data_IF_547433575375
#
_entry.id   IF_547433575375
#
_cell.length_a   1.000
_cell.length_b   1.000
_cell.length_c   1.000
_cell.angle_alpha   90.00
_cell.angle_beta   90.00
_cell.angle_gamma   90.00
#
_symmetry.space_group_name_H-M   'P 1'
#
loop_
_entity.id
_entity.type
_entity.pdbx_description
1 polymer ?
#
# COMPACT_ATOMS: atom_id res chain seq x y z
N UNK A 1 9.01 25.54 9.55
CA UNK A 1 8.04 25.29 8.91
C UNK A 1 6.70 24.48 9.71
N UNK A 2 5.77 24.92 9.30
CA UNK A 2 4.14 24.64 9.89
C UNK A 2 3.74 22.93 9.41
N UNK A 3 3.51 21.97 10.28
CA UNK A 3 3.29 20.90 10.42
C UNK A 3 2.20 21.11 9.19
N UNK A 4 1.48 20.65 8.08
CA UNK A 4 0.00 20.62 7.67
C UNK A 4 -0.66 19.84 9.05
N UNK A 5 -1.92 20.94 9.16
CA UNK A 5 -2.96 20.76 9.83
C UNK A 5 -3.64 19.05 9.71
N UNK A 6 -3.28 18.50 11.15
CA UNK A 6 -4.51 17.07 10.84
C UNK A 6 -6.26 17.51 10.32
N UNK A 7 -6.34 16.42 9.14
CA UNK A 7 -7.01 16.55 8.44
C UNK A 7 -8.37 16.06 9.17
N UNK A 8 -9.56 16.50 9.87
CA UNK A 8 -10.64 15.85 10.26
C UNK A 8 -11.40 14.69 10.02
N UNK A 9 -11.13 13.78 10.73
CA UNK A 9 -12.19 12.57 10.24
C UNK A 9 -13.53 13.00 9.49
N UNK A 10 -14.66 14.11 9.71
CA UNK A 10 -15.77 14.03 9.67
C UNK A 10 -16.08 13.99 7.98
N UNK A 11 -15.21 13.99 6.67
CA UNK A 11 -15.65 14.68 5.60
C UNK A 11 -15.41 13.07 5.06
N UNK A 12 -16.60 12.94 4.44
CA UNK A 12 -16.94 11.77 3.75
C UNK A 12 -16.43 12.07 2.49
N UNK A 13 -15.44 11.23 1.86
CA UNK A 13 -15.08 11.27 0.38
C UNK A 13 -15.49 10.08 -0.36
N UNK A 14 -15.58 10.05 -1.93
CA UNK A 14 -15.84 8.83 -2.71
C UNK A 14 -15.10 8.04 -2.61
N UNK A 15 -13.68 9.14 -3.00
CA UNK A 15 -12.28 8.08 -3.47
C UNK A 15 -11.41 8.51 -2.66
N UNK A 16 -10.53 7.27 -2.23
CA UNK A 16 -9.11 7.86 -1.63
C UNK A 16 -8.32 8.14 -2.40
N UNK A 17 -8.11 7.89 -3.52
CA UNK A 17 -7.45 8.57 -4.84
C UNK A 17 -8.24 8.11 -5.87
N UNK A 18 -8.08 9.25 -6.44
CA UNK A 18 -8.18 9.32 -7.99
C UNK A 18 -7.18 9.98 -8.95
N UNK A 19 -6.63 9.21 -9.78
CA UNK A 19 -6.02 9.68 -11.28
C UNK A 19 -6.73 10.28 -12.36
N UNK A 20 -6.56 11.21 -13.06
CA UNK A 20 -6.84 11.55 -14.30
C UNK A 20 -6.14 11.88 -15.40
N UNK A 21 -5.75 11.08 -16.51
CA UNK A 21 -4.42 11.76 -17.75
C UNK A 21 -3.42 11.70 -17.05
N UNK A 22 -2.95 10.13 -16.15
CA UNK A 22 -1.60 10.61 -15.78
C UNK A 22 -0.59 9.89 -16.84
N UNK A 23 0.11 10.81 -17.04
CA UNK A 23 1.50 10.18 -17.79
C UNK A 23 2.91 10.50 -16.96
N UNK A 24 3.24 9.56 -17.34
CA UNK A 24 5.42 9.64 -16.73
C UNK A 24 5.82 8.95 -17.76
N UNK A 25 7.06 9.94 -17.70
CA UNK A 25 7.98 9.42 -18.85
C UNK A 25 9.52 9.68 -18.11
N UNK A 26 10.37 8.79 -18.34
CA UNK A 26 11.44 8.85 -18.03
C UNK A 26 12.64 9.49 -19.32
N UNK A 27 12.97 10.11 -19.92
CA UNK A 27 13.74 10.61 -20.64
C UNK A 27 13.13 10.02 -22.06
N UNK A 28 13.36 9.26 -23.13
CA UNK A 28 12.63 8.57 -23.57
C UNK A 28 11.44 7.53 -23.51
N UNK A 29 11.01 7.11 -22.76
CA UNK A 29 10.92 6.08 -21.85
C UNK A 29 9.35 6.28 -21.82
N UNK A 30 7.85 6.20 -22.12
CA UNK A 30 6.52 6.48 -21.13
C UNK A 30 6.64 5.34 -20.51
N UNK A 31 6.21 5.67 -19.21
CA UNK A 31 6.12 4.73 -18.13
C UNK A 31 4.63 4.62 -17.66
N UNK A 32 3.92 5.48 -18.03
CA UNK A 32 2.46 5.47 -17.97
C UNK A 32 1.56 6.10 -19.15
N UNK A 33 1.04 5.98 -19.57
CA UNK A 33 0.13 7.18 -20.42
C UNK A 33 -1.39 7.29 -20.52
N UNK A 34 -1.46 8.41 -20.21
CA UNK A 34 -3.17 8.67 -20.01
C UNK A 34 -4.11 7.70 -18.96
N UNK A 35 -3.34 7.26 -18.03
CA UNK A 35 -3.77 6.50 -17.25
C UNK A 35 -4.60 7.17 -16.24
N UNK A 36 -5.99 6.49 -16.19
CA UNK A 36 -7.04 6.90 -15.35
C UNK A 36 -7.73 6.26 -14.43
N UNK A 37 -7.00 6.11 -12.68
CA UNK A 37 -7.26 5.35 -12.11
C UNK A 37 -7.92 6.00 -10.72
N UNK A 38 -8.66 4.78 -9.88
CA UNK A 38 -9.18 5.05 -8.43
C UNK A 38 -9.15 4.57 -7.72
N UNK A 39 -8.88 4.53 -6.45
CA UNK A 39 -9.89 3.66 -5.37
C UNK A 39 -10.61 4.64 -4.57
N UNK A 40 -11.73 3.64 -4.61
CA UNK A 40 -13.02 4.16 -3.58
C UNK A 40 -12.77 4.11 -2.41
N UNK A 41 -13.60 4.18 -1.19
CA UNK A 41 -13.29 4.28 -0.02
C UNK A 41 -13.93 2.77 0.13
N UNK A 42 -13.01 2.57 1.13
CA UNK A 42 -13.00 0.72 1.93
C UNK A 42 -13.16 -0.13 0.92
N UNK A 43 -12.30 0.25 -0.51
CA UNK A 43 -12.12 -0.73 -1.39
C UNK A 43 -10.52 -1.14 -1.79
N UNK A 44 -10.81 -2.44 -2.01
CA UNK A 44 -9.20 -3.29 -2.05
C UNK A 44 -9.49 -3.27 -3.72
N UNK A 45 -8.53 -2.57 -4.54
CA UNK A 45 -8.65 -2.92 -5.52
C UNK A 45 -7.12 -3.36 -6.05
N UNK A 46 -7.23 -4.65 -6.42
CA UNK A 46 -5.76 -5.91 -7.36
C UNK A 46 -5.24 -4.58 -8.47
N UNK A 47 -4.25 -4.88 -8.25
CA UNK A 47 -3.52 -3.98 -9.38
C UNK A 47 -2.53 -5.25 -10.00
N UNK A 48 -3.43 -5.59 -11.52
CA UNK A 48 -2.10 -6.44 -12.47
C UNK A 48 -1.58 -5.88 -13.68
N UNK A 49 -0.71 -6.65 -13.92
CA UNK A 49 0.17 -6.81 -15.26
C UNK A 49 1.66 -6.87 -15.28
N UNK A 50 2.19 -7.25 -16.25
CA UNK A 50 3.18 -8.14 -16.36
C UNK A 50 4.92 -7.03 -15.63
N UNK A 51 5.77 -7.35 -15.74
CA UNK A 51 6.94 -6.68 -15.19
C UNK A 51 7.31 -5.58 -16.40
N UNK A 52 7.33 -4.46 -15.48
CA UNK A 52 7.32 -3.56 -16.87
C UNK A 52 6.41 -2.37 -17.70
N UNK A 53 4.55 -3.02 -16.99
CA UNK A 53 3.37 -2.77 -17.16
C UNK A 53 3.28 -1.00 -16.39
N UNK A 54 4.15 -0.57 -15.56
CA UNK A 54 3.96 0.52 -15.28
C UNK A 54 3.86 0.49 -13.77
N UNK A 55 3.02 -0.86 -12.67
CA UNK A 55 2.30 -0.66 -12.15
C UNK A 55 3.14 -0.26 -10.69
N UNK A 56 4.43 -0.31 -10.56
CA UNK A 56 5.45 0.28 -9.74
C UNK A 56 5.32 1.64 -9.68
N UNK A 57 5.60 2.71 -10.78
CA UNK A 57 5.93 3.72 -11.59
C UNK A 57 3.67 4.45 -10.51
N UNK A 58 2.88 3.70 -11.08
CA UNK A 58 1.96 3.73 -10.63
C UNK A 58 1.61 4.06 -9.54
N UNK A 59 2.20 3.35 -8.28
CA UNK A 59 2.25 3.48 -6.94
C UNK A 59 2.95 4.21 -6.23
N UNK A 60 4.48 4.43 -6.94
CA UNK A 60 5.59 5.71 -6.68
C UNK A 60 4.71 6.97 -6.48
N UNK A 61 3.73 7.40 -8.12
CA UNK A 61 3.26 8.35 -7.95
C UNK A 61 1.93 8.54 -7.00
N UNK A 62 1.24 7.91 -6.64
CA UNK A 62 0.23 7.34 -5.49
C UNK A 62 0.94 8.14 -4.06
N UNK A 63 2.21 6.96 -3.69
CA UNK A 63 3.09 7.16 -2.76
C UNK A 63 3.98 8.50 -2.39
N UNK A 64 3.60 9.62 -3.49
CA UNK A 64 4.26 10.88 -3.39
C UNK A 64 5.77 10.86 -3.92
N UNK A 65 6.24 9.31 -4.39
CA UNK A 65 7.81 9.18 -4.56
C UNK A 65 8.06 9.82 -5.63
N UNK A 66 7.23 9.15 -6.91
CA UNK A 66 7.50 10.01 -8.07
C UNK A 66 6.36 11.13 -8.44
N UNK A 67 6.57 12.48 -9.08
CA UNK A 67 5.56 13.36 -9.88
C UNK A 67 5.92 12.75 -11.23
N UNK A 68 4.33 12.86 -11.76
CA UNK A 68 3.51 12.77 -12.80
C UNK A 68 4.58 13.41 -13.93
N UNK A 69 4.88 13.39 -15.00
CA UNK A 69 4.87 14.48 -15.81
C UNK A 69 3.58 15.24 -16.82
N UNK A 70 2.43 14.65 -16.29
CA UNK A 70 1.20 15.39 -17.08
C UNK A 70 -0.01 14.78 -15.96
N UNK A 71 -1.21 15.27 -16.27
CA UNK A 71 -2.54 15.02 -15.25
C UNK A 71 -2.72 15.52 -14.33
N UNK A 72 -3.77 14.40 -13.84
CA UNK A 72 -4.18 15.37 -12.46
C UNK A 72 -3.90 14.24 -11.38
N UNK A 73 -3.69 14.51 -10.08
CA UNK A 73 -3.99 13.93 -8.88
C UNK A 73 -5.27 14.23 -7.63
N UNK A 74 -5.89 13.71 -7.31
CA UNK A 74 -6.61 13.79 -6.61
C UNK A 74 -7.06 13.06 -4.95
N UNK A 75 -6.70 13.51 -3.86
CA UNK A 75 -6.69 12.55 -2.56
C UNK A 75 -8.20 12.90 -1.56
N UNK A 76 -8.85 12.32 -1.81
CA UNK A 76 -10.00 12.41 -0.78
C UNK A 76 -11.24 13.68 -1.41
N UNK A 77 -11.44 13.15 -2.62
CA UNK A 77 -11.81 13.80 -3.95
C UNK A 77 -11.11 15.71 -3.67
N UNK A 78 -10.07 16.17 -3.28
CA UNK A 78 -9.72 16.83 -3.28
C UNK A 78 -8.33 17.33 -4.60
N UNK A 79 -8.00 17.82 -4.96
CA UNK A 79 -7.09 17.88 -6.30
C UNK A 79 -5.81 18.36 -5.05
N UNK A 80 -4.62 17.88 -5.71
CA UNK A 80 -3.67 17.99 -5.24
C UNK A 80 -2.97 19.13 -6.30
N UNK A 81 -2.12 19.85 -5.24
CA UNK A 81 -0.42 20.53 -5.89
C UNK A 81 0.53 19.08 -6.38
N UNK A 82 0.82 19.07 -7.36
CA UNK A 82 1.78 18.49 -7.72
C UNK A 82 3.01 18.78 -7.65
N UNK A 83 3.41 20.42 -7.45
CA UNK A 83 4.31 20.96 -6.87
C UNK A 83 4.75 20.35 -5.67
N UNK A 84 3.85 20.34 -4.98
CA UNK A 84 4.20 20.53 -3.39
C UNK A 84 4.22 18.84 -3.11
N UNK A 85 3.83 17.83 -4.07
CA UNK A 85 3.66 16.86 -3.72
C UNK A 85 4.49 15.74 -3.44
N UNK A 86 4.58 14.85 -1.96
CA UNK A 86 5.61 14.35 -1.94
C UNK A 86 5.34 12.96 -0.88
N UNK A 87 6.16 12.52 -0.58
CA UNK A 87 6.02 11.14 0.70
C UNK A 87 5.27 11.76 2.10
N UNK A 88 6.16 12.96 2.28
CA UNK A 88 5.51 13.44 3.83
C UNK A 88 4.49 14.24 3.20
N UNK A 89 3.91 14.35 2.51
CA UNK A 89 2.17 14.89 2.36
C UNK A 89 1.14 13.93 2.11
N UNK A 90 1.93 13.06 1.32
CA UNK A 90 1.07 11.44 0.92
C UNK A 90 0.97 10.60 2.60
N UNK A 91 2.12 10.57 3.24
CA UNK A 91 1.64 10.61 4.85
C UNK A 91 0.75 11.70 5.35
N UNK A 92 0.69 12.82 5.09
CA UNK A 92 0.21 13.87 5.97
C UNK A 92 -1.83 13.64 5.51
N UNK A 93 -1.64 13.40 4.01
CA UNK A 93 -2.92 12.75 3.68
C UNK A 93 -3.46 11.34 4.07
N UNK A 94 -2.85 10.68 4.84
CA UNK A 94 -2.79 9.08 4.99
C UNK A 94 -2.97 8.53 3.96
N UNK A 95 -2.09 8.21 2.94
CA UNK A 95 -1.75 7.33 2.51
C UNK A 95 -0.44 6.90 2.76
N UNK A 96 -0.62 5.37 3.09
CA UNK A 96 0.72 4.77 3.41
C UNK A 96 1.57 3.87 2.63
N UNK A 97 2.28 3.31 2.01
CA UNK A 97 2.83 2.69 1.13
C UNK A 97 4.12 1.33 1.79
N UNK A 98 3.40 0.34 1.88
CA UNK A 98 4.40 -1.05 2.43
C UNK A 98 5.00 -1.76 0.97
N UNK A 99 5.87 -1.76 0.99
CA UNK A 99 6.95 -1.75 -0.10
C UNK A 99 7.58 -3.42 -0.55
N UNK A 100 7.73 -3.94 -1.22
CA UNK A 100 8.24 -5.51 -1.62
C UNK A 100 9.81 -5.17 -0.82
N UNK A 101 9.87 -6.15 0.12
CA UNK A 101 11.56 -6.23 0.48
C UNK A 101 11.38 -5.64 2.14
N UNK A 102 12.95 -5.37 2.35
CA UNK A 102 12.92 -4.92 4.07
C UNK A 102 12.28 -3.40 4.34
N UNK A 103 10.92 -3.22 4.24
CA UNK A 103 10.52 -2.69 4.96
C UNK A 103 10.82 -2.03 6.20
N UNK A 104 11.45 -3.03 7.01
CA UNK A 104 11.87 -3.01 8.12
C UNK A 104 13.21 -2.84 8.52
N UNK A 105 14.05 -1.95 9.34
CA UNK A 105 15.41 -2.72 9.84
C UNK A 105 15.80 -3.94 10.61
N UNK A 106 16.52 -4.50 9.87
CA UNK A 106 16.55 -6.19 10.51
C UNK A 106 16.79 -6.22 11.84
N UNK A 107 18.28 -4.62 12.41
CA UNK A 107 19.10 -4.63 13.36
C UNK A 107 18.30 -3.85 14.55
N UNK A 108 17.36 -2.84 14.11
CA UNK A 108 16.39 -2.61 14.82
C UNK A 108 15.57 -2.91 15.36
N UNK A 109 15.21 -2.26 17.05
CA UNK A 109 13.90 -3.20 18.08
C UNK A 109 12.68 -2.89 17.19
N UNK A 110 11.30 -3.56 17.16
CA UNK A 110 10.48 -3.06 16.59
C UNK A 110 9.36 -1.95 16.77
N UNK A 111 9.76 -1.25 17.95
CA UNK A 111 10.07 -0.15 18.82
C UNK A 111 9.77 0.95 17.77
N UNK A 112 11.35 0.87 17.15
CA UNK A 112 11.65 1.95 16.30
C UNK A 112 11.39 1.49 14.27
N UNK A 113 11.26 0.46 14.78
CA UNK A 113 10.72 0.18 13.11
C UNK A 113 9.05 0.77 13.36
N UNK A 114 8.51 0.77 13.83
CA UNK A 114 6.99 1.24 14.26
C UNK A 114 7.02 2.64 14.07
N UNK A 115 7.42 3.20 14.67
CA UNK A 115 7.77 5.09 14.59
C UNK A 115 9.05 5.80 14.13
N UNK A 116 9.50 4.91 12.84
CA UNK A 116 10.37 5.39 12.29
C UNK A 116 9.78 6.82 11.10
N UNK A 117 10.61 7.89 11.10
CA UNK A 117 10.33 9.29 10.66
C UNK A 117 8.80 9.70 11.34
N UNK A 118 8.47 9.00 12.49
CA UNK A 118 6.84 9.46 13.18
C UNK A 118 7.32 9.28 14.51
N UNK A 119 8.62 10.01 15.32
CA UNK A 119 8.58 9.70 16.41
C UNK A 119 7.88 10.75 17.51
N UNK A 120 7.23 9.84 18.38
CA UNK A 120 6.41 10.58 19.71
C UNK A 120 7.61 11.35 20.23
N UNK A 121 7.27 12.61 20.84
CA UNK A 121 7.93 13.74 21.36
C UNK A 121 7.40 13.63 22.56
N UNK A 122 8.18 14.00 24.01
CA UNK A 122 7.78 14.61 25.19
C UNK A 122 7.24 16.45 25.04
N UNK A 123 7.62 17.02 25.60
CA UNK A 123 7.08 18.24 26.30
C UNK A 123 8.23 18.88 25.32
N UNK A 124 9.28 18.54 25.87
CA UNK A 124 10.95 19.18 25.66
C UNK A 124 11.47 18.81 24.22
N UNK A 125 10.92 17.66 23.52
CA UNK A 125 11.02 17.73 21.94
C UNK A 125 12.13 16.19 21.55
N UNK A 126 12.60 15.67 22.97
CA UNK A 126 13.18 14.18 22.82
C UNK A 126 11.96 13.46 22.54
N UNK A 127 12.91 12.40 22.29
CA UNK A 127 11.86 10.84 22.02
C UNK A 127 11.22 10.33 23.35
N UNK A 128 10.01 10.24 23.23
CA UNK A 128 9.05 9.41 24.23
C UNK A 128 9.53 7.90 24.48
N UNK A 129 10.64 7.25 24.35
CA UNK A 129 10.60 5.76 23.94
C UNK A 129 9.84 5.03 25.13
N UNK A 130 9.38 5.65 26.28
CA UNK A 130 8.97 4.64 27.09
C UNK A 130 7.35 4.89 26.21
N UNK A 131 6.85 5.74 25.79
CA UNK A 131 5.65 5.48 24.98
C UNK A 131 5.32 5.13 23.92
N UNK A 132 6.38 4.91 23.01
CA UNK A 132 6.86 4.12 21.80
C UNK A 132 6.79 2.89 22.15
N UNK A 133 7.34 2.29 23.15
CA UNK A 133 7.55 0.90 23.44
C UNK A 133 6.10 0.36 23.67
N UNK A 134 5.29 0.86 24.23
CA UNK A 134 4.37 0.99 25.18
C UNK A 134 3.02 0.45 23.88
N UNK A 135 2.78 1.55 23.11
CA UNK A 135 1.77 1.80 21.74
C UNK A 135 2.63 0.28 21.04
N UNK A 136 4.24 0.52 20.87
CA UNK A 136 4.49 -0.69 20.13
C UNK A 136 3.78 -2.50 20.91
N UNK A 137 3.88 -2.70 22.08
CA UNK A 137 3.82 -4.13 22.36
C UNK A 137 2.07 -3.59 22.09
N UNK A 138 1.08 -3.03 22.24
CA UNK A 138 -0.39 -2.44 21.92
C UNK A 138 -0.41 -2.91 20.49
N UNK A 139 0.11 -2.63 19.20
CA UNK A 139 -0.25 -2.88 18.11
C UNK A 139 0.69 -4.61 17.77
N UNK A 140 1.66 -5.03 18.57
CA UNK A 140 2.04 -6.04 18.24
C UNK A 140 0.97 -7.03 18.86
N UNK A 141 0.40 -7.07 20.04
CA UNK A 141 -0.44 -7.43 20.28
C UNK A 141 -2.15 -8.18 19.37
N UNK A 142 -2.36 -6.85 19.01
CA UNK A 142 -3.68 -6.39 18.56
C UNK A 142 -3.83 -7.00 17.09
N UNK A 143 -3.03 -6.31 16.32
CA UNK A 143 -2.70 -6.36 14.71
C UNK A 143 -2.18 -8.38 14.25
N UNK A 144 -1.42 -8.76 15.17
CA UNK A 144 -0.61 -9.69 14.36
C UNK A 144 -1.22 -11.12 15.07
N UNK A 145 -1.90 -11.13 16.80
CA UNK A 145 -2.39 -12.30 17.43
C UNK A 145 -1.13 -12.74 17.60
N UNK A 146 -0.12 -12.22 17.80
CA UNK A 146 0.96 -12.44 18.58
C UNK A 146 0.47 -13.52 19.68
N UNK A 147 0.50 -14.40 19.58
CA UNK A 147 0.50 -15.17 20.02
C UNK A 147 1.36 -16.53 20.59
N UNK A 148 2.50 -15.99 19.93
CA UNK A 148 3.64 -16.30 20.12
C UNK A 148 4.83 -15.90 21.14
N UNK A 149 4.92 -16.63 22.16
CA UNK A 149 5.94 -16.71 23.16
C UNK A 149 7.13 -15.95 23.14
N UNK A 150 7.36 -14.69 23.65
CA UNK A 150 9.06 -13.69 23.17
C UNK A 150 8.76 -12.77 22.35
N UNK A 151 7.90 -12.23 21.67
CA UNK A 151 8.08 -10.66 21.14
C UNK A 151 7.51 -10.29 21.67
N UNK A 152 8.34 -9.18 21.96
CA UNK A 152 7.78 -7.90 22.27
C UNK A 152 8.18 -6.16 21.38
N UNK A 153 8.03 -5.36 22.13
CA UNK A 153 8.85 -3.74 21.31
C UNK A 153 10.28 -4.12 21.53
N UNK A 154 11.10 -4.47 21.83
CA UNK A 154 12.49 -4.73 22.31
C UNK A 154 13.16 -5.84 21.27
N UNK A 155 12.17 -6.63 20.70
CA UNK A 155 12.48 -7.71 19.70
C UNK A 155 12.75 -6.99 18.85
N UNK A 156 14.10 -7.83 17.65
CA UNK A 156 14.29 -6.84 16.50
C UNK A 156 13.63 -7.45 15.18
N UNK A 157 13.70 -6.88 14.07
CA UNK A 157 12.82 -7.54 12.60
C UNK A 157 13.23 -8.26 11.87
N UNK A 158 15.00 -8.91 12.77
CA UNK A 158 14.85 -9.91 12.30
C UNK A 158 14.39 -11.70 12.79
N UNK A 159 13.92 -11.29 14.28
CA UNK A 159 13.63 -12.56 15.12
C UNK A 159 12.06 -12.83 14.28
N UNK A 160 11.62 -11.78 13.32
CA UNK A 160 10.41 -12.26 13.02
C UNK A 160 10.63 -13.42 11.57
N UNK A 161 9.46 -14.09 11.24
CA UNK A 161 8.87 -14.82 10.40
C UNK A 161 8.97 -13.73 8.96
N UNK A 162 8.65 -13.90 7.80
CA UNK A 162 8.81 -13.10 6.59
C UNK A 162 7.10 -12.65 6.88
N UNK A 163 6.19 -13.56 7.02
CA UNK A 163 4.61 -13.25 7.18
C UNK A 163 4.75 -12.46 8.59
N UNK A 164 5.23 -12.41 9.22
CA UNK A 164 5.02 -11.40 10.83
C UNK A 164 5.97 -10.02 10.41
N UNK A 165 7.11 -10.18 9.34
CA UNK A 165 7.47 -8.64 9.02
C UNK A 165 6.17 -7.61 7.97
N UNK A 166 5.70 -8.62 7.56
CA UNK A 166 4.50 -7.83 6.50
C UNK A 166 3.70 -7.36 7.62
N UNK A 167 2.94 -8.21 8.40
CA UNK A 167 1.65 -8.17 9.35
C UNK A 167 2.40 -6.85 10.44
N UNK A 168 3.58 -6.51 11.00
CA UNK A 168 4.09 -5.23 11.64
C UNK A 168 4.25 -4.10 10.66
N UNK A 169 4.61 -4.52 9.62
CA UNK A 169 4.20 -3.20 8.68
C UNK A 169 2.82 -2.74 7.63
N UNK A 170 2.02 -3.88 7.84
CA UNK A 170 0.41 -3.28 7.72
C UNK A 170 0.12 -2.86 8.93
N UNK A 171 0.09 -3.25 10.10
CA UNK A 171 -0.38 -2.98 11.55
C UNK A 171 0.20 -1.14 11.54
N UNK A 172 1.43 -1.42 11.40
CA UNK A 172 1.91 0.21 11.25
C UNK A 172 1.45 1.14 10.90
N UNK A 173 0.68 0.90 9.31
CA UNK A 173 -0.04 1.84 8.82
C UNK A 173 -0.94 1.58 9.01
N UNK A 174 -1.80 1.25 9.75
CA UNK A 174 -3.22 0.94 10.21
C UNK A 174 -3.31 1.80 11.27
N UNK A 175 -2.10 1.55 12.22
CA UNK A 175 -1.66 2.69 13.56
C UNK A 175 -1.78 4.28 13.53
N UNK A 176 -1.09 4.47 11.98
CA UNK A 176 -1.13 5.63 11.44
C UNK A 176 -2.56 6.38 10.93
N UNK A 177 -3.52 5.58 11.08
CA UNK A 177 -4.87 6.15 10.24
C UNK A 177 -4.55 5.97 9.56
N UNK A 178 -4.11 5.05 8.38
CA UNK A 178 -4.11 5.17 6.86
C UNK A 178 -5.53 5.38 6.50
N UNK A 179 -5.53 6.35 5.55
CA UNK A 179 -7.25 5.83 4.60
C UNK A 179 -7.18 4.99 3.72
N UNK A 180 -5.82 5.15 2.77
CA UNK A 180 -5.49 4.26 1.61
C UNK A 180 -3.75 3.44 2.39
N UNK A 181 -3.98 2.15 2.13
CA UNK A 181 -2.71 1.74 1.93
C UNK A 181 -2.49 0.51 1.37
N UNK A 182 -1.40 1.09 0.88
CA UNK A 182 -0.56 0.51 -0.95
C UNK A 182 0.26 -0.80 -0.48
N UNK A 183 -0.16 -1.95 -0.80
CA UNK A 183 0.95 -3.04 -0.83
C UNK A 183 1.09 -3.84 -2.25
N UNK A 184 2.62 -3.86 -2.15
CA UNK A 184 3.60 -3.87 -3.17
C UNK A 184 4.07 -5.17 -2.47
N UNK A 185 3.81 -5.93 -3.90
CA UNK A 185 3.88 -7.79 -3.63
C UNK A 185 4.42 -8.30 -2.39
N UNK A 186 3.13 -8.68 -1.33
CA UNK A 186 3.32 -8.34 0.33
C UNK A 186 3.75 -10.12 0.55
N UNK A 187 3.43 -10.75 -0.26
CA UNK A 187 2.98 -12.58 0.09
C UNK A 187 4.66 -12.74 -0.84
N UNK A 188 5.40 -12.38 -1.96
CA UNK A 188 6.42 -12.85 -2.37
C UNK A 188 7.63 -13.47 -1.43
N UNK A 189 7.63 -14.82 -1.67
CA UNK A 189 8.54 -15.48 -1.17
C UNK A 189 8.10 -16.11 0.33
N UNK A 190 6.81 -15.81 0.75
CA UNK A 190 5.96 -16.39 1.96
C UNK A 190 5.92 -17.50 1.79
N UNK A 191 6.24 -18.60 3.09
CA UNK A 191 5.28 -19.82 2.56
C UNK A 191 3.91 -19.52 3.33
N UNK A 192 3.10 -20.59 2.45
CA UNK A 192 1.50 -21.04 2.13
C UNK A 192 0.67 -20.70 3.86
N UNK A 193 0.84 -20.62 4.61
CA UNK A 193 0.72 -20.38 6.23
C UNK A 193 0.96 -18.99 6.26
N UNK A 194 2.00 -18.18 5.61
CA UNK A 194 2.38 -16.61 6.49
C UNK A 194 1.66 -16.15 5.47
N UNK A 195 1.17 -16.84 3.60
CA UNK A 195 0.41 -15.81 2.82
C UNK A 195 -0.99 -15.37 2.88
N UNK A 196 -1.87 -16.73 3.74
CA UNK A 196 -3.43 -16.79 4.12
C UNK A 196 -3.29 -15.89 5.51
N UNK A 197 -2.23 -15.63 6.19
CA UNK A 197 -2.15 -14.54 7.33
C UNK A 197 -2.15 -13.02 7.00
N UNK A 198 -1.60 -12.78 5.75
CA UNK A 198 -1.01 -11.25 4.62
C UNK A 198 -2.37 -11.07 4.04
N UNK A 199 -2.89 -12.27 3.51
CA UNK A 199 -4.48 -12.23 3.23
C UNK A 199 -5.73 -11.59 4.10
N UNK A 200 -5.53 -12.33 5.17
CA UNK A 200 -6.14 -11.73 5.99
C UNK A 200 -6.45 -10.61 6.99
N UNK A 201 -4.99 -10.07 6.77
CA UNK A 201 -4.60 -8.47 7.51
C UNK A 201 -5.27 -8.06 5.96
N UNK A 202 -5.17 -8.23 4.83
CA UNK A 202 -5.80 -7.34 3.91
C UNK A 202 -7.18 -7.40 3.84
N UNK A 203 -7.75 -8.19 4.36
CA UNK A 203 -9.29 -8.05 4.59
C UNK A 203 -10.00 -7.35 5.47
N UNK A 204 -8.95 -7.40 6.63
CA UNK A 204 -8.67 -6.64 8.04
C UNK A 204 -8.74 -4.85 7.64
N UNK A 205 -7.98 -4.64 6.50
CA UNK A 205 -7.49 -3.30 6.37
C UNK A 205 -9.17 -2.82 5.81
N UNK A 206 -10.06 -3.24 5.17
CA UNK A 206 -11.18 -3.08 4.57
C UNK A 206 -12.38 -3.15 5.63
N UNK A 207 -12.15 -4.36 6.55
CA UNK A 207 -12.98 -4.80 7.44
C UNK A 207 -12.90 -3.34 8.37
N UNK A 208 -11.69 -2.62 8.54
CA UNK A 208 -11.70 -1.36 9.54
C UNK A 208 -11.77 0.08 8.87
N UNK A 209 -13.04 -0.29 7.64
CA UNK A 209 -13.42 0.78 6.84
C UNK A 209 -12.21 1.49 5.76
N UNK A 210 -11.11 0.84 5.45
CA UNK A 210 -9.81 1.55 4.39
C UNK A 210 -9.89 1.04 3.17
N UNK A 211 -9.15 1.95 2.37
CA UNK A 211 -9.40 1.42 1.53
C UNK A 211 -7.52 0.73 0.90
N UNK A 212 -7.49 0.13 -0.11
CA UNK A 212 -5.92 -1.06 -0.50
C UNK A 212 -5.67 -0.41 -1.79
N UNK A 213 -4.62 -0.79 -2.19
CA UNK A 213 -4.39 -1.18 -3.06
C UNK A 213 -3.55 -2.07 -3.16
N UNK A 214 -3.84 -3.41 -3.97
CA UNK A 214 -2.98 -4.62 -3.66
C UNK A 214 -2.27 -5.21 -5.11
N UNK A 215 -0.95 -5.45 -4.86
CA UNK A 215 -0.06 -5.56 -6.06
C UNK A 215 0.18 -6.71 -5.71
N UNK A 216 -0.09 -7.54 -6.78
CA UNK A 216 0.68 -9.32 -6.62
C UNK A 216 0.68 -9.83 -7.85
N UNK A 217 1.11 -10.81 -8.30
CA UNK A 217 1.76 -11.65 -9.13
C UNK A 217 1.32 -12.90 -9.21
N UNK A 218 0.50 -13.54 -7.88
CA UNK A 218 -0.22 -14.42 -7.78
C UNK A 218 -1.93 -14.44 -7.99
N UNK A 219 -2.02 -14.32 -9.24
CA UNK A 219 -3.79 -14.33 -9.96
C UNK A 219 -4.62 -14.65 -8.71
N UNK A 220 -4.59 -15.51 -8.04
CA UNK A 220 -5.28 -16.41 -7.06
C UNK A 220 -5.48 -15.89 -5.78
N UNK A 221 -4.18 -15.08 -5.40
CA UNK A 221 -4.18 -14.11 -3.57
C UNK A 221 -4.92 -12.82 -4.12
N UNK A 222 -5.07 -12.23 -5.29
CA UNK A 222 -5.95 -10.96 -5.85
C UNK A 222 -6.96 -11.35 -6.14
N UNK A 223 -7.35 -12.12 -6.67
CA UNK A 223 -8.83 -12.62 -6.75
C UNK A 223 -9.79 -13.38 -5.34
N UNK A 224 -9.14 -13.39 -4.73
CA UNK A 224 -9.22 -14.07 -3.39
C UNK A 224 -9.84 -12.74 -2.64
N UNK A 225 -9.23 -11.55 -2.73
CA UNK A 225 -9.06 -10.54 -1.52
C UNK A 225 -10.00 -8.89 -2.59
N UNK A 226 -9.72 -8.91 -3.81
CA UNK A 226 -9.83 -7.82 -4.21
C UNK A 226 -11.22 -7.99 -4.63
N UNK A 227 -12.36 -6.43 -4.75
CA UNK A 227 -13.32 -5.89 -4.80
C UNK A 227 -13.29 -5.36 -6.08
N UNK A 228 -12.19 -5.04 -6.64
CA UNK A 228 -12.28 -4.63 -7.96
C UNK A 228 -10.68 -4.93 -8.83
N UNK A 229 -10.56 -5.37 -9.63
CA UNK A 229 -8.94 -5.86 -10.79
C UNK A 229 -8.64 -4.22 -11.56
N UNK A 230 -7.82 -3.93 -11.60
CA UNK A 230 -7.06 -3.19 -12.57
C UNK A 230 -5.80 -3.73 -13.18
N UNK A 231 -6.44 -4.31 -14.44
CA UNK A 231 -4.60 -4.22 -15.89
C UNK A 231 -4.72 -3.48 -15.94
N UNK A 232 -3.20 -3.45 -16.16
CA UNK A 232 -2.53 -2.46 -16.60
C UNK A 232 -1.08 -3.04 -17.19
N UNK A 233 -1.04 -2.69 -18.80
CA UNK A 233 -0.57 -3.17 -19.99
C UNK A 233 0.14 -1.97 -20.49
N UNK A 234 1.92 -2.14 -20.49
CA UNK A 234 2.83 -1.00 -21.12
C UNK A 234 2.29 0.59 -21.04
N UNK A 235 1.79 0.35 -19.36
CA UNK A 235 1.52 1.56 -19.02
C UNK A 235 -0.12 2.46 -19.21
N UNK A 236 -0.69 1.76 -19.88
CA UNK A 236 -1.94 1.77 -19.82
C UNK A 236 -2.86 1.12 -18.97
N UNK A 237 -3.91 1.37 -18.84
CA UNK A 237 -5.20 1.05 -18.18
C UNK A 237 -5.96 -0.10 -19.10
N UNK A 238 -5.77 -1.33 -19.16
CA UNK A 238 -6.54 -1.88 -20.50
C UNK A 238 -7.75 -2.50 -20.03
N UNK A 239 -7.93 -3.02 -18.95
CA UNK A 239 -9.47 -3.35 -18.37
C UNK A 239 -9.55 -3.28 -16.91
N UNK A 240 -10.74 -3.00 -16.33
CA UNK A 240 -11.33 -2.84 -15.09
C UNK A 240 -12.50 -3.85 -14.78
N UNK A 241 -12.64 -5.43 -14.03
CA UNK A 241 -13.03 -6.02 -13.78
C UNK A 241 -13.46 -5.96 -12.65
N UNK A 242 -15.35 -5.84 -12.05
CA UNK A 242 -15.12 -6.45 -10.42
C UNK A 242 -15.64 -7.36 -10.18
N UNK A 243 -15.74 -7.59 -8.60
CA UNK A 243 -15.58 -9.08 -8.01
C UNK A 243 -16.90 -10.10 -8.86
N UNK A 244 -16.40 -10.95 -8.49
CA UNK A 244 -17.27 -11.52 -9.66
C UNK A 244 -18.04 -11.79 -11.25
N UNK A 245 -17.10 -11.04 -11.69
CA UNK A 245 -17.26 -10.55 -12.77
C UNK A 245 -16.39 -11.78 -14.13
N UNK A 246 -15.11 -12.17 -13.66
CA UNK A 246 -14.78 -12.97 -14.46
C UNK A 246 -14.01 -13.93 -12.83
N UNK A 247 -14.15 -15.46 -13.38
CA UNK A 247 -13.55 -16.45 -12.51
C UNK A 247 -11.83 -16.48 -12.96
N UNK A 248 -11.54 -16.94 -11.59
CA UNK A 248 -9.82 -17.47 -11.95
C UNK A 248 -9.07 -17.48 -13.12
N UNK A 249 -10.02 -18.64 -13.77
CA UNK A 249 -9.54 -19.39 -14.85
C UNK A 249 -9.45 -18.51 -16.17
N UNK A 250 -10.56 -17.56 -16.54
CA UNK A 250 -10.50 -16.47 -17.34
C UNK A 250 -9.85 -15.58 -17.02
N UNK A 251 -9.64 -14.78 -16.02
CA UNK A 251 -8.90 -13.90 -15.81
C UNK A 251 -6.92 -14.52 -15.99
N UNK A 252 -7.11 -15.32 -15.89
CA UNK A 252 -5.42 -16.13 -16.64
C UNK A 252 -5.60 -16.16 -17.43
N UNK A 253 -6.32 -16.16 -18.31
CA UNK A 253 -6.34 -16.81 -20.27
C UNK A 253 -6.34 -15.29 -20.45
N UNK A 254 -7.02 -14.31 -19.69
CA UNK A 254 -7.02 -12.71 -20.28
C UNK A 254 -5.36 -12.48 -20.10
N UNK A 255 -5.07 -12.56 -18.93
CA UNK A 255 -3.21 -11.98 -18.53
C UNK A 255 -2.48 -12.90 -19.64
N UNK A 256 -2.75 -14.40 -19.40
CA UNK A 256 -1.83 -14.87 -20.68
C UNK A 256 -1.76 -14.16 -22.27
N UNK A 257 -3.09 -14.23 -22.44
CA UNK A 257 -3.28 -13.37 -23.83
C UNK A 257 -2.75 -11.89 -24.48
N UNK A 258 -2.50 -10.96 -23.25
CA UNK A 258 -1.83 -9.71 -22.93
C UNK A 258 -0.12 -10.32 -23.28
N UNK A 259 0.27 -10.87 -22.23
CA UNK A 259 1.96 -10.96 -22.54
C UNK A 259 1.82 -11.52 -23.87
N UNK A 260 1.10 -12.96 -24.59
CA UNK A 260 1.61 -12.74 -25.78
C UNK A 260 1.62 -12.57 -26.86
N UNK A 261 0.53 -11.17 -26.62
CA UNK A 261 0.51 -10.01 -27.61
C UNK A 261 1.50 -9.38 -27.84
N UNK A 262 2.80 -9.02 -26.96
CA UNK A 262 3.78 -8.61 -27.08
C UNK A 262 4.99 -9.61 -27.72
N UNK A 263 4.78 -10.98 -27.75
CA UNK A 263 5.80 -11.57 -28.85
C UNK A 263 5.38 -11.37 -30.08
N UNK A 264 4.66 -10.51 -31.09
CA UNK A 264 4.41 -10.25 -32.40
C UNK A 264 4.19 -8.46 -32.59
#
# INVERSE_FOLDING_TARGET
>A
MTSPAPVERSESFRHAVRLEKVDMTFGKVEALSQVDFAVGRNEIVGLLGDNGAGKSTLIKIVGGVLRPTAGRIWVRDRPLDLDEYSVRMAHALRIETVHQGQTLGEKQPLWRNLFVGRQLTNRLGFIDVKREKEIADQILRKAIGFRGVGISAESTARDLSGGERQGVAIARAMHFEADLIVLDEPTTALAVSEVRKVLAFIEGVKAAGRACIYIEHNLAHVHEVADRLVILDRGRVVAELARGEVGLPELTARMIALHEGESR
#
